data_IF_218537843150
#
_entry.id   IF_218537843150
#
_cell.length_a   1.000
_cell.length_b   1.000
_cell.length_c   1.000
_cell.angle_alpha   90.00
_cell.angle_beta   90.00
_cell.angle_gamma   90.00
#
_symmetry.space_group_name_H-M   'P 1'
#
loop_
_entity.id
_entity.type
_entity.pdbx_description
1 polymer ?
#
# COMPACT_ATOMS: atom_id res chain seq x y z
N UNK A 1 -58.19 -16.20 -0.67
CA UNK A 1 -56.90 -16.59 -0.98
C UNK A 1 -55.40 -15.96 -0.64
N UNK A 2 -55.79 -15.08 0.76
CA UNK A 2 -55.01 -13.94 1.27
C UNK A 2 -54.33 -14.04 2.52
N UNK A 3 -54.01 -15.50 2.60
CA UNK A 3 -53.22 -15.74 3.76
C UNK A 3 -52.28 -16.87 4.40
N UNK A 4 -51.28 -16.62 3.49
CA UNK A 4 -49.93 -17.64 3.04
C UNK A 4 -48.54 -16.85 3.14
N UNK A 5 -48.45 -15.15 2.89
CA UNK A 5 -47.16 -14.87 2.89
C UNK A 5 -47.20 -13.57 4.10
N UNK A 6 -46.63 -14.26 5.22
CA UNK A 6 -46.57 -13.54 5.92
C UNK A 6 -45.48 -14.23 7.03
N UNK A 7 -45.20 -14.69 7.07
CA UNK A 7 -44.25 -15.25 7.51
C UNK A 7 -42.64 -15.89 7.00
N UNK A 8 -41.78 -14.57 6.56
CA UNK A 8 -40.60 -14.77 6.36
C UNK A 8 -40.50 -13.60 5.86
N UNK A 9 -40.66 -12.23 6.77
CA UNK A 9 -39.67 -11.04 6.63
C UNK A 9 -39.07 -10.38 7.53
N UNK A 10 -38.59 -11.84 8.50
CA UNK A 10 -37.42 -11.28 9.35
C UNK A 10 -36.01 -11.43 8.74
N UNK A 11 -36.29 -10.76 7.39
CA UNK A 11 -34.75 -10.74 6.30
C UNK A 11 -33.96 -9.42 7.42
N UNK A 12 -32.91 -9.96 8.59
CA UNK A 12 -32.21 -9.31 9.66
C UNK A 12 -31.50 -8.41 8.36
N UNK A 13 -32.21 -6.91 8.42
CA UNK A 13 -31.37 -5.88 8.11
C UNK A 13 -30.16 -5.58 8.85
N UNK A 14 -28.46 -6.64 8.43
CA UNK A 14 -27.97 -6.26 9.34
C UNK A 14 -27.91 -4.80 8.46
N UNK A 15 -27.60 -4.01 9.40
CA UNK A 15 -27.87 -2.29 9.51
C UNK A 15 -26.04 -2.64 9.96
N UNK A 16 -25.44 -2.21 8.44
CA UNK A 16 -23.78 -1.99 9.29
C UNK A 16 -23.59 -1.34 9.91
N UNK A 17 -23.13 -1.02 10.79
CA UNK A 17 -23.10 0.26 12.00
C UNK A 17 -21.32 0.85 11.50
N UNK A 18 -21.35 1.71 11.14
CA UNK A 18 -20.16 2.41 10.73
C UNK A 18 -19.63 2.78 12.18
N UNK A 19 -18.26 2.14 12.32
CA UNK A 19 -18.13 2.70 13.58
C UNK A 19 -16.64 4.20 13.22
N UNK A 20 -16.81 5.44 14.08
CA UNK A 20 -16.06 6.01 13.70
C UNK A 20 -14.49 6.42 14.82
N UNK A 21 -13.60 5.92 14.40
CA UNK A 21 -12.07 5.91 14.62
C UNK A 21 -11.46 7.39 14.51
N UNK A 22 -11.14 8.03 15.27
CA UNK A 22 -10.10 8.96 15.34
C UNK A 22 -8.79 9.21 15.33
N UNK A 23 -7.92 9.13 14.36
CA UNK A 23 -6.71 9.64 14.38
C UNK A 23 -6.31 11.30 14.39
N UNK A 24 -6.41 11.85 15.81
CA UNK A 24 -5.86 13.13 15.33
C UNK A 24 -7.58 13.97 14.61
N UNK A 25 -6.69 14.39 13.32
CA UNK A 25 -7.69 14.85 12.21
C UNK A 25 -8.24 14.00 11.16
N UNK A 26 -8.02 12.77 11.17
CA UNK A 26 -8.13 11.97 10.62
C UNK A 26 -9.82 11.20 11.33
N UNK A 27 -11.16 11.59 10.60
CA UNK A 27 -12.26 10.57 11.04
C UNK A 27 -12.09 9.48 10.19
N UNK A 28 -12.00 8.24 10.48
CA UNK A 28 -12.04 7.02 9.66
C UNK A 28 -13.62 6.57 9.96
N UNK A 29 -14.33 5.76 8.62
CA UNK A 29 -15.40 5.39 9.12
C UNK A 29 -14.90 4.09 8.68
N UNK A 30 -14.96 3.36 9.74
CA UNK A 30 -14.55 1.57 9.55
C UNK A 30 -15.43 0.84 10.09
N UNK A 31 -15.80 -0.08 9.27
CA UNK A 31 -16.16 -1.49 9.40
C UNK A 31 -16.16 -2.03 10.98
N UNK A 32 -16.88 -2.34 11.54
CA UNK A 32 -17.36 -3.13 13.49
C UNK A 32 -16.23 -3.85 13.89
N UNK A 33 -16.10 -4.73 12.22
CA UNK A 33 -15.16 -6.01 11.91
C UNK A 33 -13.46 -5.92 12.00
N UNK A 34 -13.59 -4.16 11.37
CA UNK A 34 -11.65 -3.68 11.42
C UNK A 34 -11.73 -2.85 12.46
N UNK A 35 -13.12 -1.97 13.07
CA UNK A 35 -12.69 -1.27 14.13
C UNK A 35 -11.54 -1.43 14.85
N UNK A 36 -12.04 -2.44 15.68
CA UNK A 36 -10.66 -2.58 16.73
C UNK A 36 -8.98 -2.77 16.12
N UNK A 37 -8.96 -2.92 15.21
CA UNK A 37 -7.43 -2.65 14.34
C UNK A 37 -7.49 -0.62 14.49
N UNK A 38 -8.37 0.06 14.45
CA UNK A 38 -8.26 1.16 14.46
C UNK A 38 -8.46 1.86 15.69
N UNK A 39 -8.69 1.53 16.85
CA UNK A 39 -8.98 1.56 18.17
C UNK A 39 -8.08 2.12 19.29
N UNK A 40 -6.78 1.42 18.89
CA UNK A 40 -5.49 1.84 19.22
C UNK A 40 -4.67 2.49 18.11
N UNK A 41 -4.97 3.42 17.21
CA UNK A 41 -4.19 3.60 16.11
C UNK A 41 -3.37 5.17 16.42
N UNK A 42 -3.82 5.45 17.76
CA UNK A 42 -3.44 6.73 17.87
C UNK A 42 -1.45 6.59 18.17
N UNK A 43 -0.72 7.06 17.62
CA UNK A 43 0.38 6.80 17.29
C UNK A 43 1.34 8.07 17.12
N UNK A 44 2.55 8.46 17.73
CA UNK A 44 3.38 9.06 17.67
C UNK A 44 4.27 9.52 15.94
N UNK A 45 4.22 10.44 15.63
CA UNK A 45 5.22 10.50 14.44
C UNK A 45 6.26 11.25 14.79
N UNK A 46 7.22 10.75 14.51
CA UNK A 46 8.85 10.56 15.36
C UNK A 46 9.58 11.18 13.88
N UNK A 47 10.03 12.36 13.48
CA UNK A 47 10.95 12.97 12.24
C UNK A 47 11.94 12.73 13.06
N UNK A 48 13.64 11.85 12.06
CA UNK A 48 14.53 11.72 12.26
C UNK A 48 15.27 12.35 11.00
N UNK A 49 16.38 12.85 11.68
CA UNK A 49 17.37 13.89 10.42
C UNK A 49 18.41 13.62 10.88
N UNK A 50 18.83 13.09 12.26
CA UNK A 50 20.31 12.91 12.86
C UNK A 50 20.27 11.62 12.90
N UNK A 51 21.73 11.28 12.60
CA UNK A 51 22.44 9.40 12.71
C UNK A 51 22.66 9.08 14.32
N UNK A 52 22.28 9.57 14.73
CA UNK A 52 22.48 9.18 16.04
C UNK A 52 21.16 8.70 16.34
N UNK A 53 19.97 9.37 16.54
CA UNK A 53 17.98 9.04 16.58
C UNK A 53 18.56 8.37 15.50
N UNK A 54 18.49 8.19 14.58
CA UNK A 54 18.29 6.98 13.55
C UNK A 54 18.95 5.69 14.13
N UNK A 55 20.06 5.69 14.22
CA UNK A 55 20.80 4.41 14.91
C UNK A 55 19.55 3.94 16.19
N UNK A 56 19.48 4.72 17.26
CA UNK A 56 18.47 4.35 18.18
C UNK A 56 17.19 4.13 18.18
N UNK A 57 16.10 5.03 17.04
CA UNK A 57 14.99 4.14 16.38
C UNK A 57 15.13 3.05 16.01
N UNK A 58 16.28 3.25 14.94
CA UNK A 58 15.79 1.47 14.46
C UNK A 58 16.30 -0.27 15.64
N UNK A 59 17.21 0.63 16.45
CA UNK A 59 17.29 -0.36 17.94
C UNK A 59 15.75 -0.40 18.02
N UNK A 60 15.16 0.75 18.79
CA UNK A 60 13.89 0.59 19.31
C UNK A 60 12.34 0.09 18.53
N UNK A 61 13.25 0.42 17.74
CA UNK A 61 11.59 -0.71 16.43
C UNK A 61 12.42 -2.34 16.12
N UNK A 62 13.25 -2.32 16.05
CA UNK A 62 13.76 -4.28 16.53
C UNK A 62 13.33 -4.74 17.68
N UNK A 63 13.62 -3.77 18.85
CA UNK A 63 13.60 -4.12 19.64
C UNK A 63 11.76 -4.47 20.35
N UNK A 64 11.01 -3.59 19.98
CA UNK A 64 9.98 -3.35 20.04
C UNK A 64 9.25 -4.61 19.58
N UNK A 65 9.80 -4.82 18.06
CA UNK A 65 8.88 -5.33 17.25
C UNK A 65 9.14 -6.82 17.65
N UNK A 66 10.76 -7.69 18.15
CA UNK A 66 10.76 -8.64 18.08
C UNK A 66 10.16 -8.76 19.58
N UNK A 67 9.63 -8.60 20.37
CA UNK A 67 8.93 -8.52 21.47
C UNK A 67 7.39 -9.48 21.27
N UNK A 68 7.29 -8.45 19.89
CA UNK A 68 5.74 -8.59 18.91
C UNK A 68 5.16 -10.27 19.45
N UNK A 69 4.16 -10.71 19.15
CA UNK A 69 3.82 -12.43 18.35
C UNK A 69 3.67 -12.13 16.84
N UNK A 70 4.00 -11.33 16.32
CA UNK A 70 3.55 -11.18 14.62
C UNK A 70 4.60 -9.93 14.85
N UNK A 71 6.09 -10.21 14.04
CA UNK A 71 6.83 -9.45 13.87
C UNK A 71 6.72 -8.50 12.56
N UNK A 72 6.16 -7.63 12.85
CA UNK A 72 5.74 -6.29 11.80
C UNK A 72 6.04 -5.09 11.42
N UNK A 73 6.25 -4.53 10.45
CA UNK A 73 5.98 -3.36 10.28
C UNK A 73 5.99 -3.10 8.72
N UNK A 74 5.13 -1.44 8.76
CA UNK A 74 4.67 -0.89 7.34
C UNK A 74 5.85 -0.11 6.91
N UNK A 75 5.95 -0.15 5.47
CA UNK A 75 7.18 0.31 5.43
C UNK A 75 6.56 0.91 3.36
N UNK A 76 6.89 2.13 3.75
CA UNK A 76 6.89 2.84 2.20
C UNK A 76 8.04 3.90 2.24
N UNK A 77 8.17 4.62 0.58
CA UNK A 77 9.34 5.48 0.44
C UNK A 77 8.87 6.71 -0.47
N UNK A 78 8.96 7.61 -0.74
CA UNK A 78 8.56 9.15 -0.74
C UNK A 78 9.60 9.89 -1.26
N UNK A 79 9.81 10.22 -2.51
CA UNK A 79 10.89 10.72 -3.00
C UNK A 79 10.66 11.60 -4.76
N UNK A 80 12.04 11.56 -5.27
CA UNK A 80 11.52 12.28 -6.31
C UNK A 80 12.12 10.86 -7.58
N UNK A 81 11.16 10.46 -8.32
CA UNK A 81 11.19 9.67 -9.51
C UNK A 81 11.90 8.55 -8.84
N UNK A 82 10.69 7.43 -8.33
CA UNK A 82 10.83 6.37 -7.26
C UNK A 82 11.16 5.37 -8.33
N UNK A 83 12.28 4.47 -7.81
CA UNK A 83 12.80 3.56 -9.16
C UNK A 83 14.53 3.84 -9.08
N UNK A 84 15.03 2.83 -9.87
CA UNK A 84 16.70 2.97 -9.96
C UNK A 84 17.23 3.91 -9.91
N UNK A 85 16.50 5.05 -10.42
CA UNK A 85 17.89 6.15 -10.65
C UNK A 85 17.22 7.23 -9.94
N UNK A 86 15.89 7.08 -9.07
CA UNK A 86 15.73 8.09 -8.24
C UNK A 86 16.32 8.38 -7.06
N UNK A 87 15.59 9.19 -6.26
CA UNK A 87 16.39 10.22 -4.92
C UNK A 87 15.64 10.09 -4.21
N UNK A 88 15.58 8.86 -2.61
CA UNK A 88 14.85 9.01 -1.74
C UNK A 88 14.74 9.97 -1.40
N UNK A 89 13.52 11.30 -0.38
CA UNK A 89 13.32 11.78 0.32
C UNK A 89 13.05 11.33 1.67
N UNK A 90 11.95 10.32 2.18
CA UNK A 90 11.91 10.50 2.92
C UNK A 90 11.40 8.96 3.12
N UNK A 91 11.55 7.66 4.18
CA UNK A 91 11.08 6.45 4.66
C UNK A 91 10.09 6.59 5.45
N UNK A 92 9.20 6.28 5.58
CA UNK A 92 8.28 6.02 6.60
C UNK A 92 8.24 4.89 7.51
N UNK A 93 8.02 4.16 8.52
CA UNK A 93 7.92 3.10 9.28
C UNK A 93 6.81 2.97 10.04
N UNK A 94 5.98 2.48 9.86
CA UNK A 94 4.98 2.13 10.72
C UNK A 94 5.02 0.87 11.47
N UNK A 95 5.59 1.02 13.19
CA UNK A 95 5.71 0.07 14.20
C UNK A 95 4.49 0.23 15.16
N UNK A 96 5.18 0.23 16.69
CA UNK A 96 4.45 0.84 17.90
C UNK A 96 3.72 2.20 17.57
N UNK A 97 5.00 3.24 17.07
CA UNK A 97 5.00 4.67 16.50
C UNK A 97 5.16 4.82 14.96
N UNK A 98 4.95 6.05 14.53
CA UNK A 98 5.60 6.03 13.09
C UNK A 98 6.72 7.13 13.04
N UNK A 99 7.53 6.15 12.19
CA UNK A 99 8.83 6.85 12.19
C UNK A 99 9.02 7.28 10.76
N UNK A 100 9.50 8.60 10.77
CA UNK A 100 10.15 9.18 9.40
C UNK A 100 11.51 9.74 9.30
N UNK A 101 12.09 8.49 8.54
CA UNK A 101 13.31 9.25 8.54
C UNK A 101 13.93 9.44 7.39
N UNK A 102 14.38 10.74 7.29
CA UNK A 102 15.08 12.07 6.36
C UNK A 102 16.21 11.47 5.44
N UNK A 103 16.21 10.97 4.56
CA UNK A 103 17.36 10.64 4.11
C UNK A 103 18.32 11.31 3.04
N UNK A 104 17.20 12.34 2.45
CA UNK A 104 17.62 13.57 1.67
C UNK A 104 18.31 15.06 2.49
N UNK A 105 17.83 15.08 3.62
CA UNK A 105 18.26 15.85 4.77
C UNK A 105 18.81 15.63 5.71
N UNK A 106 19.74 14.57 6.13
CA UNK A 106 20.10 14.19 7.47
C UNK A 106 21.86 14.61 7.47
N UNK A 107 22.03 14.51 8.39
CA UNK A 107 23.87 14.82 8.98
C UNK A 107 24.39 13.82 7.86
N UNK A 108 23.95 12.65 7.66
CA UNK A 108 24.79 11.64 7.50
C UNK A 108 23.90 10.62 6.92
N UNK A 109 24.03 10.37 5.49
CA UNK A 109 23.10 9.63 4.64
C UNK A 109 23.17 8.32 4.45
N UNK A 110 24.68 8.29 4.82
CA UNK A 110 25.61 6.79 4.67
C UNK A 110 25.22 6.28 6.02
N UNK A 111 25.19 6.53 6.81
CA UNK A 111 25.17 6.03 8.13
C UNK A 111 23.54 5.54 8.33
N UNK A 112 22.42 6.43 7.66
CA UNK A 112 21.23 6.37 7.86
C UNK A 112 20.82 4.82 6.66
N UNK A 113 21.62 4.89 5.54
CA UNK A 113 21.23 4.06 4.44
C UNK A 113 21.56 2.30 5.22
N UNK A 114 22.97 2.40 5.99
CA UNK A 114 23.42 1.56 6.77
C UNK A 114 23.17 0.88 8.26
N UNK A 115 22.09 1.64 8.66
CA UNK A 115 20.74 1.32 9.39
C UNK A 115 19.88 1.09 9.37
N UNK A 116 19.24 1.29 8.51
CA UNK A 116 18.10 0.89 7.72
C UNK A 116 18.39 -0.75 6.98
N UNK A 117 19.56 -0.33 6.64
CA UNK A 117 19.65 -1.82 6.01
C UNK A 117 19.48 -3.42 7.29
N UNK A 118 20.11 -2.78 7.98
CA UNK A 118 19.66 -3.80 9.35
C UNK A 118 18.43 -4.10 9.45
N UNK A 119 17.79 -3.15 9.79
CA UNK A 119 15.89 -3.56 9.89
C UNK A 119 15.61 -4.02 8.44
N UNK A 120 16.18 -3.91 7.31
CA UNK A 120 15.50 -4.16 6.18
C UNK A 120 15.56 -5.23 5.89
N UNK A 121 16.86 -6.01 5.89
CA UNK A 121 17.70 -7.38 5.77
C UNK A 121 17.13 -7.98 6.73
N UNK A 122 16.51 -7.63 7.96
CA UNK A 122 16.41 -8.80 9.08
C UNK A 122 15.01 -9.66 8.52
N UNK A 123 15.36 -11.06 8.40
CA UNK A 123 14.47 -11.92 8.00
C UNK A 123 13.35 -12.26 9.09
N UNK A 124 13.26 -11.89 10.27
CA UNK A 124 12.45 -12.52 11.46
C UNK A 124 11.75 -11.14 10.96
N UNK A 125 11.31 -10.27 10.55
CA UNK A 125 10.92 -8.91 10.55
C UNK A 125 10.08 -9.14 9.20
N UNK A 126 8.61 -9.03 9.30
CA UNK A 126 8.44 -8.82 7.72
C UNK A 126 7.69 -7.19 7.52
N UNK A 127 7.99 -6.97 6.57
CA UNK A 127 7.73 -5.72 6.13
C UNK A 127 6.36 -6.00 4.96
N UNK A 128 5.56 -5.19 5.40
CA UNK A 128 4.57 -4.88 4.82
C UNK A 128 4.09 -3.82 4.20
N UNK A 129 3.92 -4.10 2.35
CA UNK A 129 4.01 -2.71 1.64
C UNK A 129 3.07 -3.08 0.49
N UNK A 130 2.99 -1.64 -0.37
CA UNK A 130 2.06 -2.26 -1.72
C UNK A 130 2.63 -2.00 -2.53
N UNK A 131 2.36 -2.84 -3.50
CA UNK A 131 3.20 -2.53 -4.72
C UNK A 131 4.87 -2.05 -4.79
N UNK A 132 5.60 -2.99 -3.53
CA UNK A 132 7.20 -2.34 -3.62
C UNK A 132 8.35 -2.66 -4.80
N UNK A 133 7.68 -2.99 -5.94
CA UNK A 133 8.87 -3.07 -7.16
C UNK A 133 9.86 -2.10 -7.06
N UNK A 134 9.05 -0.34 -7.20
CA UNK A 134 9.91 0.80 -7.50
C UNK A 134 10.48 0.95 -6.08
N UNK A 135 10.16 0.78 -4.98
CA UNK A 135 10.97 0.86 -3.52
C UNK A 135 12.17 -0.14 -3.38
N UNK A 136 11.87 -1.92 -4.18
CA UNK A 136 13.04 -2.80 -3.97
C UNK A 136 14.05 -1.83 -4.84
N UNK A 137 13.54 -1.29 -5.98
CA UNK A 137 14.83 -0.71 -7.01
C UNK A 137 15.75 0.39 -6.31
N UNK A 138 14.69 1.22 -6.23
CA UNK A 138 15.60 2.25 -5.43
C UNK A 138 16.30 1.94 -4.15
N UNK A 139 15.88 0.94 -3.45
CA UNK A 139 16.71 1.09 -2.06
C UNK A 139 18.01 0.35 -2.66
N UNK A 140 18.04 -0.96 -3.63
CA UNK A 140 18.66 -1.91 -3.92
C UNK A 140 19.91 -0.75 -4.78
N UNK A 141 19.63 0.25 -5.72
CA UNK A 141 20.13 0.03 -6.60
C UNK A 141 21.13 1.66 -6.25
N UNK A 142 20.33 2.71 -5.63
CA UNK A 142 20.91 3.64 -4.46
C UNK A 142 21.65 3.80 -3.44
N UNK A 143 21.09 2.41 -2.14
CA UNK A 143 21.62 2.48 -0.89
C UNK A 143 22.36 1.00 -0.54
N UNK A 144 22.58 0.19 -2.09
CA UNK A 144 22.57 -0.96 -1.71
C UNK A 144 22.12 -1.86 -0.39
N UNK A 145 20.49 -1.77 -0.79
CA UNK A 145 19.44 -2.12 0.71
C UNK A 145 18.86 -3.21 -0.45
N UNK A 146 18.96 -4.54 -0.05
CA UNK A 146 18.23 -5.57 -0.36
C UNK A 146 16.75 -6.10 0.42
N UNK A 147 15.51 -5.14 0.26
CA UNK A 147 14.78 -5.88 1.05
C UNK A 147 14.45 -7.21 0.88
N UNK A 148 13.82 -7.86 2.07
CA UNK A 148 13.12 -9.22 1.97
C UNK A 148 12.25 -9.60 2.69
N UNK A 149 11.71 -11.13 2.93
CA UNK A 149 10.87 -10.72 4.22
C UNK A 149 9.59 -10.20 3.50
N UNK A 150 9.33 -9.61 2.83
CA UNK A 150 8.32 -8.34 1.95
C UNK A 150 6.72 -9.48 1.93
N UNK A 151 5.97 -9.04 2.42
CA UNK A 151 4.28 -8.74 2.29
C UNK A 151 3.63 -7.95 2.04
N UNK A 152 3.64 -8.14 0.35
CA UNK A 152 2.77 -7.54 -0.61
C UNK A 152 1.28 -7.43 -0.87
N UNK A 153 0.99 -5.94 -0.34
CA UNK A 153 -0.48 -6.26 -0.43
C UNK A 153 -1.18 -6.25 -1.52
N UNK A 154 -0.43 -5.62 -2.79
CA UNK A 154 -0.77 -6.19 -4.24
C UNK A 154 -0.25 -7.56 -4.41
N UNK A 155 0.05 -8.28 -4.19
CA UNK A 155 0.24 -9.59 -4.53
C UNK A 155 -1.10 -10.27 -3.82
N UNK A 156 -1.23 -9.82 -2.11
CA UNK A 156 -2.34 -10.91 -1.66
C UNK A 156 -3.51 -10.52 -2.27
N UNK A 157 -3.84 -9.17 -2.45
CA UNK A 157 -5.00 -9.21 -3.59
C UNK A 157 -5.30 -9.91 -4.86
N UNK A 158 -3.84 -10.15 -5.66
CA UNK A 158 -4.06 -10.74 -6.78
C UNK A 158 -4.41 -12.52 -6.50
N UNK A 159 -3.56 -12.61 -5.33
CA UNK A 159 -4.13 -14.02 -5.15
C UNK A 159 -5.98 -14.46 -4.56
N UNK A 160 -6.39 -13.36 -4.33
CA UNK A 160 -7.97 -13.31 -3.49
C UNK A 160 -8.27 -13.34 -5.09
N UNK A 161 -8.26 -12.21 -5.82
CA UNK A 161 -8.59 -12.93 -7.39
C UNK A 161 -9.15 -13.96 -7.98
N UNK A 162 -7.68 -14.38 -7.92
CA UNK A 162 -7.16 -15.75 -8.69
C UNK A 162 -7.97 -16.63 -8.02
N UNK A 163 -7.90 -16.75 -6.67
CA UNK A 163 -8.90 -18.28 -5.99
C UNK A 163 -10.29 -17.48 -6.01
N UNK A 164 -10.60 -15.97 -6.54
CA UNK A 164 -11.86 -16.43 -6.87
C UNK A 164 -12.37 -16.27 -8.35
N UNK A 165 -11.53 -16.74 -9.28
CA UNK A 165 -11.62 -16.80 -10.49
C UNK A 165 -11.99 -15.36 -11.35
N UNK A 166 -11.28 -14.47 -10.79
CA UNK A 166 -11.71 -13.08 -11.15
C UNK A 166 -10.65 -12.54 -11.85
N UNK A 167 -10.17 -11.68 -12.93
CA UNK A 167 -9.57 -11.00 -13.49
C UNK A 167 -8.79 -10.51 -12.68
N UNK A 168 -7.27 -10.77 -13.17
CA UNK A 168 -5.94 -9.83 -12.16
C UNK A 168 -5.71 -8.47 -12.88
N UNK A 169 -5.84 -7.78 -11.98
CA UNK A 169 -5.22 -6.28 -12.48
C UNK A 169 -4.64 -5.98 -10.83
N UNK A 170 -3.51 -4.78 -11.48
CA UNK A 170 -3.26 -3.58 -10.17
C UNK A 170 -4.21 -2.84 -9.73
N UNK A 171 -4.62 -2.74 -8.55
CA UNK A 171 -5.09 -2.02 -7.28
C UNK A 171 -4.19 -0.96 -7.17
N UNK A 172 -4.94 0.75 -7.05
CA UNK A 172 -4.83 1.18 -6.64
C UNK A 172 -4.19 0.94 -4.95
N UNK A 173 -3.42 1.93 -3.97
CA UNK A 173 -3.50 1.69 -2.21
C UNK A 173 -4.56 2.14 -2.31
N UNK A 174 -5.22 3.02 -2.46
CA UNK A 174 -6.94 3.84 -1.95
C UNK A 174 -7.30 2.84 -1.94
N UNK A 175 -7.60 2.72 -3.45
CA UNK A 175 -8.64 2.13 -3.76
C UNK A 175 -8.61 0.15 -2.68
N UNK A 176 -7.72 -0.21 -2.59
CA UNK A 176 -7.60 -1.74 -1.93
C UNK A 176 -8.11 -1.15 -0.58
N UNK A 177 -7.75 -0.37 0.21
CA UNK A 177 -8.29 0.69 1.33
C UNK A 177 -9.54 0.65 1.59
N UNK A 178 -10.17 1.24 0.65
CA UNK A 178 -11.61 1.43 0.51
C UNK A 178 -12.24 0.20 0.29
N UNK A 179 -11.73 -0.88 -0.54
CA UNK A 179 -12.52 -2.10 -1.24
C UNK A 179 -12.09 -2.66 0.06
N UNK A 180 -11.32 -3.35 1.15
CA UNK A 180 -11.06 -3.95 2.10
C UNK A 180 -11.37 -3.38 3.42
N UNK A 181 -11.46 -2.30 3.54
CA UNK A 181 -11.32 -1.52 5.06
C UNK A 181 -12.42 -0.51 4.64
N UNK A 182 -13.18 -0.26 3.81
CA UNK A 182 -14.26 1.15 3.44
C UNK A 182 -13.54 2.20 4.01
N UNK A 183 -12.26 2.13 4.05
CA UNK A 183 -11.19 3.84 3.85
C UNK A 183 -11.26 4.08 2.99
N UNK A 184 -11.72 5.86 3.15
CA UNK A 184 -11.88 6.93 2.15
C UNK A 184 -10.77 7.81 2.34
N UNK A 185 -10.00 7.71 1.63
CA UNK A 185 -8.65 9.50 1.88
C UNK A 185 -8.97 10.18 1.12
N UNK A 186 -10.64 11.13 0.78
CA UNK A 186 -10.37 11.74 -0.09
C UNK A 186 -9.42 13.00 -0.07
N UNK A 187 -9.14 13.00 0.81
CA UNK A 187 -8.81 14.33 1.11
C UNK A 187 -6.60 14.20 0.27
N UNK A 188 -6.51 12.78 -0.04
CA UNK A 188 -5.40 12.22 -0.74
C UNK A 188 -5.60 12.99 -2.27
N UNK A 189 -6.80 13.03 -2.76
CA UNK A 189 -6.34 13.58 -3.95
C UNK A 189 -6.56 14.51 -4.57
N UNK A 190 -6.35 15.76 -3.17
CA UNK A 190 -5.75 17.25 -3.92
C UNK A 190 -4.17 17.00 -3.42
N UNK A 191 -3.42 16.32 -2.73
CA UNK A 191 -2.37 15.98 -2.67
C UNK A 191 -1.73 15.05 -3.60
N UNK A 192 -2.45 14.00 -4.37
CA UNK A 192 -1.88 13.60 -5.79
C UNK A 192 -1.76 14.51 -6.85
N UNK A 193 -2.37 15.29 -6.98
CA UNK A 193 -2.72 16.22 -7.97
C UNK A 193 -1.53 17.35 -7.72
N UNK A 194 -1.22 17.86 -6.20
CA UNK A 194 -0.14 18.83 -5.86
C UNK A 194 1.18 17.99 -6.34
N UNK A 195 1.52 16.84 -5.64
CA UNK A 195 2.78 16.01 -6.18
C UNK A 195 2.84 15.22 -8.00
N UNK A 196 2.00 15.54 -8.72
CA UNK A 196 1.82 15.29 -9.86
C UNK A 196 2.49 17.16 -10.84
N UNK A 197 1.97 18.17 -10.33
CA UNK A 197 2.43 19.27 -10.69
C UNK A 197 3.75 19.65 -9.91
N UNK A 198 4.09 19.22 -8.72
CA UNK A 198 5.70 19.31 -8.40
C UNK A 198 5.98 18.00 -7.90
N UNK A 199 6.52 17.30 -8.95
CA UNK A 199 7.16 16.00 -8.32
C UNK A 199 8.64 16.08 -7.52
N UNK A 200 9.09 17.25 -7.34
CA UNK A 200 10.04 17.69 -6.65
C UNK A 200 9.81 17.79 -5.18
N UNK A 201 8.86 18.27 -4.77
CA UNK A 201 7.86 18.93 -3.82
C UNK A 201 8.37 18.13 -2.75
N UNK A 202 8.51 16.57 -2.48
CA UNK A 202 9.65 16.06 -1.16
C UNK A 202 10.72 15.74 -0.93
N UNK A 203 10.84 16.73 -1.82
CA UNK A 203 12.68 17.56 -1.62
C UNK A 203 12.70 18.91 -1.24
N UNK A 204 11.78 19.75 -1.21
CA UNK A 204 11.53 21.07 -0.50
C UNK A 204 11.71 20.75 1.38
N UNK A 205 12.06 21.47 2.10
CA UNK A 205 12.24 21.47 3.31
C UNK A 205 11.98 22.61 4.28
N UNK A 206 11.07 23.12 4.96
CA UNK A 206 10.58 21.93 5.62
C UNK A 206 9.39 21.21 5.06
N UNK A 207 9.28 19.99 5.01
CA UNK A 207 8.38 19.49 4.58
C UNK A 207 6.82 19.82 5.34
N UNK A 208 5.67 19.97 4.64
CA UNK A 208 4.46 20.56 5.33
C UNK A 208 4.49 19.52 5.36
N UNK A 209 3.36 19.82 6.85
CA UNK A 209 2.96 19.09 7.79
C UNK A 209 1.74 18.52 7.51
N UNK A 210 0.95 18.48 6.32
CA UNK A 210 0.30 17.88 5.40
C UNK A 210 0.57 16.93 3.93
N UNK A 211 1.73 16.86 3.49
CA UNK A 211 2.67 16.02 3.26
C UNK A 211 3.01 14.94 4.50
N UNK A 212 3.53 15.17 5.47
CA UNK A 212 3.75 14.30 6.66
C UNK A 212 2.60 13.74 6.48
N UNK A 213 1.60 14.39 7.08
CA UNK A 213 -0.28 13.51 7.14
C UNK A 213 -0.11 13.03 5.93
N UNK A 214 0.15 13.14 5.05
CA UNK A 214 -0.30 12.20 3.54
C UNK A 214 0.54 10.76 3.85
N UNK A 215 2.18 11.21 3.87
CA UNK A 215 3.11 9.75 3.63
C UNK A 215 3.02 8.90 4.99
N UNK A 216 2.39 9.61 6.19
CA UNK A 216 1.91 8.88 7.07
C UNK A 216 0.89 7.95 7.00
N UNK A 217 -0.26 8.04 5.96
CA UNK A 217 -1.42 6.83 5.65
C UNK A 217 -1.09 5.96 4.74
N UNK A 218 0.06 5.94 3.94
CA UNK A 218 0.47 5.11 3.06
C UNK A 218 0.96 4.14 3.98
N UNK A 219 1.68 4.13 5.24
CA UNK A 219 1.82 3.03 6.46
C UNK A 219 0.93 2.77 7.69
N UNK A 220 -0.02 3.88 7.71
CA UNK A 220 -0.95 3.36 8.89
C UNK A 220 -1.50 2.74 8.99
N UNK A 221 -2.11 2.12 7.02
CA UNK A 221 -2.86 1.00 7.37
C UNK A 221 -2.53 -0.20 6.87
N UNK A 222 -1.39 -0.08 6.39
CA UNK A 222 -0.80 -1.73 6.51
C UNK A 222 -0.78 -2.69 6.94
N UNK A 223 -0.60 -2.94 8.10
CA UNK A 223 -0.95 -3.89 9.00
C UNK A 223 -2.33 -4.68 9.28
N UNK A 224 -3.66 -3.50 9.75
CA UNK A 224 -4.98 -4.24 9.69
C UNK A 224 -5.25 -4.34 7.62
N UNK A 225 -4.64 -3.64 6.90
CA UNK A 225 -5.02 -4.47 5.41
C UNK A 225 -4.57 -5.79 5.24
N UNK A 226 -3.25 -5.99 5.90
CA UNK A 226 -2.41 -7.33 5.64
C UNK A 226 -3.24 -8.40 6.44
N UNK A 227 -3.90 -8.32 7.41
CA UNK A 227 -5.05 -8.79 8.39
C UNK A 227 -6.19 -9.44 7.85
N UNK A 228 -6.64 -8.27 7.45
CA UNK A 228 -8.01 -8.27 6.36
C UNK A 228 -7.55 -9.41 5.12
N UNK A 229 -6.92 -9.10 4.26
CA UNK A 229 -6.42 -9.74 3.23
C UNK A 229 -6.28 -11.33 3.77
N UNK A 230 -5.36 -11.28 5.13
CA UNK A 230 -5.14 -12.91 4.85
C UNK A 230 -6.85 -13.85 5.57
N UNK A 231 -7.56 -12.54 6.40
CA UNK A 231 -8.73 -13.53 6.85
C UNK A 231 -9.74 -13.54 5.70
N UNK A 232 -9.45 -13.15 4.68
CA UNK A 232 -10.41 -12.86 3.60
C UNK A 232 -9.62 -14.32 2.48
N UNK A 233 -8.32 -14.48 2.37
CA UNK A 233 -7.64 -15.62 2.11
C UNK A 233 -8.40 -17.10 2.31
N UNK A 234 -8.34 -17.36 3.74
CA UNK A 234 -8.58 -17.66 4.82
C UNK A 234 -10.46 -18.69 4.55
N UNK A 235 -10.70 -17.69 4.50
CA UNK A 235 -12.44 -17.37 4.39
C UNK A 235 -12.83 -18.33 3.00
N UNK A 236 -11.91 -17.75 1.97
CA UNK A 236 -12.31 -18.33 0.25
C UNK A 236 -12.25 -19.76 0.46
N UNK A 237 -10.80 -20.56 1.03
CA UNK A 237 -10.14 -21.70 1.21
C UNK A 237 -11.28 -22.74 1.71
N UNK A 238 -11.93 -21.94 3.19
CA UNK A 238 -12.62 -22.83 3.78
C UNK A 238 -13.85 -22.96 3.13
N UNK A 239 -14.08 -22.51 2.43
CA UNK A 239 -15.76 -22.46 1.66
C UNK A 239 -16.80 -21.65 2.14
N UNK A 240 -16.63 -20.76 2.58
CA UNK A 240 -17.52 -19.66 3.33
C UNK A 240 -17.07 -18.28 2.32
N UNK A 241 -18.30 -18.52 1.60
CA UNK A 241 -18.59 -17.10 0.46
C UNK A 241 -18.82 -16.00 1.60
N UNK A 242 -18.30 -15.13 1.53
CA UNK A 242 -19.13 -13.75 1.46
C UNK A 242 -20.37 -13.42 0.67
N UNK A 243 -21.13 -13.02 1.22
CA UNK A 243 -22.68 -12.89 0.08
C UNK A 243 -21.95 -11.67 -0.45
N UNK A 244 -21.68 -11.98 -1.98
CA UNK A 244 -21.22 -10.66 -2.87
C UNK A 244 -22.45 -9.86 -2.85
N UNK A 245 -22.03 -8.32 -2.31
CA UNK A 245 -23.36 -7.68 -2.94
C UNK A 245 -23.17 -7.38 -4.05
N UNK A 246 -23.48 -7.46 -5.05
CA UNK A 246 -23.67 -7.23 -6.69
C UNK A 246 -23.63 -5.38 -6.80
N UNK A 247 -22.87 -5.07 -7.42
CA UNK A 247 -22.26 -4.06 -7.65
C UNK A 247 -22.58 -4.01 -9.82
N UNK A 248 -23.89 -4.28 -9.97
CA UNK A 248 -24.57 -3.41 -11.20
C UNK A 248 -24.47 -2.10 -10.84
N UNK A 249 -22.66 -1.49 -12.01
CA UNK A 249 -23.17 -0.30 -12.73
C UNK A 249 -24.57 -0.14 -13.74
N UNK A 250 -24.76 0.26 -13.66
CA UNK A 250 -26.47 1.09 -14.73
C UNK A 250 -25.64 2.34 -15.09
N UNK A 251 -24.57 3.05 -15.38
CA UNK A 251 -24.17 3.94 -16.24
C UNK A 251 -24.99 4.54 -17.20
N UNK A 252 -26.67 5.39 -16.54
CA UNK A 252 -27.22 6.12 -17.17
C UNK A 252 -27.66 7.15 -16.34
N UNK A 253 -27.60 8.52 -16.63
CA UNK A 253 -28.22 9.51 -17.13
C UNK A 253 -27.57 10.68 -17.28
N UNK A 254 -27.68 11.75 -18.18
CA UNK A 254 -27.50 12.78 -18.76
C UNK A 254 -27.58 14.33 -18.57
N UNK A 255 -27.30 15.11 -18.06
CA UNK A 255 -26.74 16.49 -18.53
C UNK A 255 -28.80 16.61 -18.12
N UNK A 256 -29.23 17.79 -17.35
CA UNK A 256 -29.65 18.97 -17.69
C UNK A 256 -29.21 19.93 -16.23
N UNK A 257 -28.73 21.08 -16.86
CA UNK A 257 -28.83 22.78 -16.22
C UNK A 257 -30.30 23.20 -15.99
N UNK A 258 -30.43 23.44 -15.10
CA UNK A 258 -30.93 25.26 -15.27
C UNK A 258 -31.09 25.95 -13.79
N UNK A 259 -30.32 26.88 -13.59
CA UNK A 259 -30.99 28.02 -12.71
C UNK A 259 -32.14 28.15 -11.24
N UNK A 260 -31.53 28.61 -10.31
CA UNK A 260 -32.08 29.76 -9.88
C UNK A 260 -31.47 29.87 -8.47
N UNK A 261 -31.02 31.35 -8.52
CA UNK A 261 -30.32 32.14 -7.49
C UNK A 261 -30.89 32.85 -6.34
N UNK A 262 -30.09 33.10 -5.38
CA UNK A 262 -30.03 34.35 -4.26
C UNK A 262 -30.92 33.72 -2.84
N UNK A 263 -30.72 34.25 -2.26
CA UNK A 263 -30.85 35.23 -1.39
C UNK A 263 -30.07 35.32 -0.12
N UNK A 264 -29.60 36.57 0.31
CA UNK A 264 -28.79 36.88 1.21
C UNK A 264 -29.45 36.66 2.60
N UNK A 265 -28.23 37.63 3.66
CA UNK A 265 -29.11 38.36 5.02
C UNK A 265 -29.46 37.58 5.51
N UNK A 266 -28.67 37.16 7.74
CA UNK A 266 -28.16 38.26 8.01
C UNK A 266 -27.93 38.04 9.53
N UNK A 267 -27.23 37.87 10.12
CA UNK A 267 -26.97 38.80 11.38
C UNK A 267 -27.20 37.66 12.34
N UNK A 268 -26.41 37.64 14.17
CA UNK A 268 -26.74 37.88 15.17
C UNK A 268 -27.21 37.36 16.28
N UNK A 269 -26.62 36.21 17.30
CA UNK A 269 -26.50 37.39 18.52
C UNK A 269 -25.81 36.20 19.19
N UNK A 270 -24.69 37.04 20.52
CA UNK A 270 -24.02 36.68 21.75
C UNK A 270 -25.24 35.64 22.79
N UNK A 271 -24.71 35.29 23.61
CA UNK A 271 -24.55 35.65 24.93
C UNK A 271 -24.22 34.48 25.90
N UNK A 272 -23.59 34.79 26.51
CA UNK A 272 -23.40 34.26 28.28
C UNK A 272 -22.59 32.96 28.53
N UNK A 273 -21.48 33.71 29.42
CA UNK A 273 -20.72 32.57 30.29
C UNK A 273 -21.61 32.43 31.71
N UNK A 274 -21.17 31.33 32.29
CA UNK A 274 -20.48 31.53 33.36
C UNK A 274 -20.31 29.79 33.95
N UNK A 275 -19.19 29.80 34.93
CA UNK A 275 -18.93 29.45 36.21
C UNK A 275 -19.47 28.53 36.80
N UNK A 276 -18.78 27.42 37.61
CA UNK A 276 -17.69 27.47 38.66
C UNK A 276 -17.84 26.02 39.33
N UNK A 277 -16.17 26.40 39.67
CA UNK A 277 -15.83 25.13 40.76
C UNK A 277 -16.14 24.11 41.54
N UNK A 278 -15.76 22.97 42.50
CA UNK A 278 -14.26 22.83 42.85
C UNK A 278 -14.49 21.60 43.63
N UNK A 279 -13.62 21.22 43.96
CA UNK A 279 -12.65 20.63 45.01
C UNK A 279 -12.66 18.58 44.94
N UNK A 280 -11.51 18.44 45.09
CA UNK A 280 -11.24 17.25 46.11
C UNK A 280 -11.67 16.01 46.44
N UNK A 281 -11.51 14.81 46.68
CA UNK A 281 -11.18 14.36 47.46
C UNK A 281 -10.20 12.71 47.38
N UNK A 282 -9.19 12.37 47.81
CA UNK A 282 -7.88 11.77 48.15
C UNK A 282 -8.66 10.35 48.85
N UNK A 283 -8.36 9.20 48.01
CA UNK A 283 -8.01 8.12 49.03
C UNK A 283 -7.70 6.87 48.07
N UNK A 284 -6.19 6.31 48.36
CA UNK A 284 -5.37 5.22 47.59
C UNK A 284 -6.29 3.81 48.10
N UNK A 285 -5.85 2.59 46.92
CA UNK A 285 -5.11 1.57 47.38
C UNK A 285 -4.53 1.12 45.91
N UNK A 286 -3.38 0.65 46.30
CA UNK A 286 -2.37 -0.49 45.33
C UNK A 286 -3.03 -1.25 44.02
N UNK A 287 -3.30 -1.11 43.28
CA UNK A 287 -2.92 -2.46 42.63
C UNK A 287 -2.15 -2.45 41.23
N UNK A 288 -0.66 -2.98 41.52
CA UNK A 288 -0.25 -3.13 40.07
C UNK A 288 -1.59 -3.82 38.81
N UNK A 289 -1.75 -2.83 37.72
CA UNK A 289 -2.48 -3.35 36.73
C UNK A 289 -0.99 -3.35 35.76
N UNK A 290 -0.76 -4.87 35.86
CA UNK A 290 -0.32 -4.73 33.94
C UNK A 290 -1.57 -4.20 33.22
N UNK A 291 -0.59 -4.07 32.40
CA UNK A 291 -1.65 -3.52 30.96
C UNK A 291 -1.59 -4.82 29.93
N UNK A 292 -2.93 -4.73 30.74
CA UNK A 292 -3.06 -6.19 29.32
C UNK A 292 -3.40 -6.11 28.20
N UNK A 293 -2.56 -6.03 27.30
CA UNK A 293 -2.48 -6.01 25.76
C UNK A 293 -3.16 -6.73 24.94
N UNK A 294 -4.55 -6.16 25.19
CA UNK A 294 -5.34 -7.12 23.77
C UNK A 294 -5.18 -8.69 23.12
N UNK A 295 -5.86 -9.90 24.43
CA UNK A 295 -6.13 -10.77 24.40
C UNK A 295 -7.37 -11.26 22.81
N UNK A 296 -7.32 -10.11 21.98
CA UNK A 296 -8.26 -10.52 20.54
C UNK A 296 -7.89 -10.60 19.54
N UNK A 297 -6.66 -9.48 19.54
CA UNK A 297 -5.77 -10.01 18.01
C UNK A 297 -4.97 -11.32 18.16
N UNK A 298 -4.90 -12.05 19.15
CA UNK A 298 -4.67 -13.43 19.34
C UNK A 298 -5.22 -13.83 18.69
N UNK A 299 -6.57 -14.73 18.98
CA UNK A 299 -7.68 -14.93 18.48
C UNK A 299 -7.72 -15.26 16.49
N UNK A 300 -7.16 -14.16 16.17
CA UNK A 300 -6.91 -14.11 14.29
C UNK A 300 -6.16 -14.77 14.25
N UNK A 301 -4.62 -14.35 14.76
CA UNK A 301 -3.45 -15.20 14.70
C UNK A 301 -3.17 -16.85 14.63
N UNK A 302 -3.66 -16.98 15.93
CA UNK A 302 -3.88 -18.56 16.91
C UNK A 302 -4.57 -19.22 15.57
N UNK A 303 -5.35 -19.14 15.08
CA UNK A 303 -5.44 -19.88 13.84
C UNK A 303 -4.18 -20.31 13.14
N UNK A 304 -3.71 -21.33 13.49
CA UNK A 304 -2.49 -22.15 12.66
C UNK A 304 -2.53 -21.66 11.09
N UNK A 305 -3.77 -22.03 10.67
CA UNK A 305 -3.91 -21.29 9.12
C UNK A 305 -3.68 -20.05 8.63
N UNK A 306 -3.89 -19.64 9.54
CA UNK A 306 -3.69 -17.59 9.05
C UNK A 306 -1.79 -17.35 8.79
N UNK A 307 -1.16 -18.56 9.37
CA UNK A 307 0.52 -17.76 9.13
C UNK A 307 0.44 -18.71 8.35
N UNK A 308 -0.10 -19.73 7.67
CA UNK A 308 0.56 -20.37 6.41
C UNK A 308 0.25 -19.12 5.08
N UNK A 309 -0.77 -18.62 5.27
CA UNK A 309 -1.13 -17.62 4.06
C UNK A 309 -0.51 -16.18 4.40
N UNK A 310 0.07 -15.91 5.63
CA UNK A 310 1.34 -14.55 5.52
C UNK A 310 2.88 -15.43 4.43
N UNK A 311 2.97 -16.40 5.15
CA UNK A 311 4.42 -16.83 4.31
C UNK A 311 4.03 -17.38 3.23
N UNK A 312 2.77 -18.02 2.58
CA UNK A 312 2.31 -17.75 1.25
C UNK A 312 2.39 -16.62 0.47
N UNK A 313 1.69 -15.42 1.16
CA UNK A 313 2.38 -14.23 0.23
C UNK A 313 3.35 -13.66 0.36
N UNK A 314 4.21 -13.84 1.41
CA UNK A 314 5.71 -13.56 1.37
C UNK A 314 6.30 -14.26 0.39
N UNK A 315 6.20 -15.94 -0.02
CA UNK A 315 7.08 -16.45 -1.09
C UNK A 315 6.57 -15.99 -2.30
N UNK A 316 5.51 -15.49 -2.69
CA UNK A 316 4.53 -15.03 -3.82
C UNK A 316 4.71 -13.26 -4.35
N UNK A 317 5.66 -12.58 -2.99
CA UNK A 317 5.80 -11.66 -3.03
C UNK A 317 7.42 -11.67 -3.12
N UNK A 318 8.21 -12.41 -3.31
CA UNK A 318 9.77 -12.12 -3.48
C UNK A 318 9.83 -12.21 -5.23
N UNK A 319 9.01 -12.06 -6.06
CA UNK A 319 9.60 -11.82 -7.71
C UNK A 319 9.54 -10.57 -7.84
N UNK A 320 9.24 -9.36 -6.58
CA UNK A 320 8.25 -8.22 -6.79
C UNK A 320 10.83 -7.61 -6.42
N UNK A 321 10.72 -8.10 -5.56
CA UNK A 321 12.32 -8.00 -5.21
C UNK A 321 12.92 -7.86 -6.55
N UNK A 322 13.08 -9.45 -7.28
CA UNK A 322 14.04 -9.26 -8.92
C UNK A 322 13.37 -8.37 -9.70
N UNK A 323 12.34 -7.42 -9.97
CA UNK A 323 12.10 -5.97 -10.18
C UNK A 323 13.48 -5.12 -10.24
N UNK A 324 14.07 -5.24 -8.89
CA UNK A 324 15.58 -4.10 -8.95
C UNK A 324 16.52 -4.45 -9.71
N UNK A 325 16.84 -5.77 -10.55
CA UNK A 325 17.74 -5.86 -11.31
C UNK A 325 17.56 -5.96 -12.60
N UNK A 326 15.94 -5.44 -12.81
CA UNK A 326 15.75 -5.50 -14.51
C UNK A 326 16.99 -4.54 -15.40
N UNK A 327 17.23 -5.00 -16.61
CA UNK A 327 18.31 -4.27 -17.38
C UNK A 327 18.99 -3.47 -16.67
N UNK A 328 19.66 -3.93 -15.73
CA UNK A 328 21.02 -3.07 -15.08
C UNK A 328 22.61 -2.99 -16.10
N UNK A 329 22.44 -3.94 -17.29
CA UNK A 329 23.02 -3.84 -17.95
C UNK A 329 23.31 -2.30 -18.72
N UNK A 330 21.80 -1.57 -18.97
CA UNK A 330 21.33 -0.33 -19.83
C UNK A 330 21.75 1.02 -18.42
N UNK A 331 22.66 1.74 -17.97
CA UNK A 331 22.96 2.43 -17.05
C UNK A 331 21.97 3.49 -17.57
N UNK A 332 21.63 4.33 -18.82
CA UNK A 332 20.98 5.37 -19.16
C UNK A 332 19.97 4.88 -20.24
N UNK A 333 18.74 5.54 -20.13
CA UNK A 333 17.48 5.37 -20.85
C UNK A 333 17.60 5.93 -22.29
N UNK A 334 18.35 6.89 -22.22
CA UNK A 334 18.99 7.43 -23.40
C UNK A 334 19.52 6.49 -24.20
N UNK A 335 19.90 5.88 -23.95
CA UNK A 335 20.59 4.85 -24.87
C UNK A 335 19.53 3.62 -25.41
N UNK A 336 18.83 3.50 -25.09
CA UNK A 336 17.40 2.26 -26.09
C UNK A 336 17.15 2.89 -27.80
N UNK A 337 17.23 2.07 -27.77
CA UNK A 337 17.19 2.20 -29.73
C UNK A 337 16.42 1.05 -29.78
N UNK A 338 15.84 0.98 -31.05
CA UNK A 338 14.65 -0.26 -31.74
C UNK A 338 15.73 -1.50 -31.76
N UNK A 339 15.78 -2.67 -31.87
CA UNK A 339 15.75 -3.87 -31.79
C UNK A 339 16.36 -4.27 -30.63
N UNK A 340 16.79 -3.74 -29.38
CA UNK A 340 17.27 -3.76 -28.18
C UNK A 340 16.21 -4.89 -27.30
N UNK A 341 17.20 -5.92 -26.98
CA UNK A 341 16.84 -6.64 -26.14
C UNK A 341 17.00 -6.35 -24.65
N UNK A 342 15.37 -6.47 -24.31
CA UNK A 342 15.25 -5.76 -22.56
C UNK A 342 14.56 -7.14 -22.00
N UNK A 343 13.75 -6.51 -20.36
CA UNK A 343 13.86 -7.47 -19.47
C UNK A 343 12.05 -6.96 -19.12
N UNK A 344 10.67 -7.21 -19.06
CA UNK A 344 9.82 -6.36 -19.12
C UNK A 344 8.96 -7.08 -17.18
N UNK A 345 8.95 -6.52 -16.39
CA UNK A 345 8.05 -7.11 -15.64
C UNK A 345 6.35 -7.01 -15.61
N UNK A 346 5.75 -7.94 -16.09
CA UNK A 346 4.20 -7.55 -16.17
C UNK A 346 3.57 -7.28 -15.07
N UNK A 347 2.96 -6.00 -14.69
CA UNK A 347 2.03 -5.69 -14.24
C UNK A 347 0.36 -5.19 -14.36
N UNK A 348 0.00 -5.58 -16.00
CA UNK A 348 -1.50 -6.19 -16.31
C UNK A 348 -1.34 -5.95 -17.65
N UNK A 349 -2.51 -7.53 -17.62
CA UNK A 349 -2.45 -8.24 -18.75
C UNK A 349 -4.24 -7.95 -18.85
N UNK A 350 -4.53 -7.53 -20.43
CA UNK A 350 -5.80 -7.89 -21.34
C UNK A 350 -5.88 -8.76 -22.31
N UNK A 351 -7.05 -8.89 -22.67
CA UNK A 351 -7.19 -9.63 -24.03
C UNK A 351 -6.44 -9.24 -24.86
N UNK A 352 -5.88 -7.94 -25.17
CA UNK A 352 -4.93 -7.78 -26.45
C UNK A 352 -3.47 -7.35 -26.08
N UNK A 353 -3.69 -6.31 -24.77
CA UNK A 353 -2.02 -5.98 -24.60
C UNK A 353 -1.86 -6.08 -23.04
N UNK A 354 -0.32 -6.81 -23.14
CA UNK A 354 0.37 -6.76 -21.61
C UNK A 354 1.32 -5.78 -21.51
N UNK A 355 0.90 -5.05 -20.21
CA UNK A 355 1.89 -4.20 -19.89
C UNK A 355 2.76 -3.90 -18.89
N UNK A 356 4.04 -4.04 -18.85
CA UNK A 356 5.15 -4.10 -18.40
C UNK A 356 5.94 -3.00 -17.84
N UNK A 357 6.26 -3.22 -16.69
CA UNK A 357 7.34 -2.09 -15.96
C UNK A 357 9.19 -2.70 -16.00
N UNK A 358 9.60 -1.28 -16.88
CA UNK A 358 11.14 -2.19 -17.10
C UNK A 358 12.00 -1.95 -16.09
N UNK A 359 11.84 -0.65 -14.97
CA UNK A 359 12.89 -0.90 -14.58
C UNK A 359 14.16 0.44 -14.90
N UNK A 360 13.18 1.27 -15.72
CA UNK A 360 14.35 2.29 -16.78
C UNK A 360 13.59 3.20 -16.47
N UNK A 361 12.51 3.61 -15.41
CA UNK A 361 11.55 4.90 -15.64
C UNK A 361 10.35 4.91 -16.79
N UNK A 362 10.15 3.88 -17.65
CA UNK A 362 9.19 3.34 -18.16
C UNK A 362 8.85 2.43 -18.48
N UNK A 363 7.38 2.51 -19.48
CA UNK A 363 6.47 1.48 -19.01
C UNK A 363 6.84 0.55 -20.37
N UNK A 364 6.52 -0.83 -20.81
CA UNK A 364 6.31 -1.22 -22.11
C UNK A 364 4.87 -1.68 -22.23
N UNK A 365 4.62 -1.73 -23.83
CA UNK A 365 3.08 -2.44 -24.46
C UNK A 365 3.83 -3.52 -25.20
N UNK A 366 3.32 -4.42 -25.15
CA UNK A 366 3.34 -5.96 -25.72
C UNK A 366 1.76 -6.28 -26.41
N UNK A 367 1.84 -6.11 -27.62
CA UNK A 367 0.97 -6.77 -28.65
C UNK A 367 0.57 -7.97 -29.32
N UNK A 368 -0.42 -8.66 -29.52
CA UNK A 368 -0.42 -9.49 -30.02
C UNK A 368 0.27 -11.11 -29.88
N UNK A 369 -0.04 -11.04 -27.90
CA UNK A 369 0.43 -12.44 -27.16
C UNK A 369 -0.43 -13.52 -26.84
N UNK A 370 -0.09 -14.81 -26.56
CA UNK A 370 -1.22 -15.79 -26.29
C UNK A 370 -1.76 -15.75 -25.28
N UNK A 371 -3.10 -15.01 -25.06
CA UNK A 371 -3.97 -14.94 -23.84
C UNK A 371 -3.92 -16.17 -22.96
N UNK A 372 -3.85 -15.46 -21.33
CA UNK A 372 -3.34 -16.57 -20.34
C UNK A 372 -1.54 -17.82 -19.89
N UNK A 373 -0.70 -17.15 -21.16
CA UNK A 373 0.37 -17.43 -20.94
C UNK A 373 1.17 -16.90 -19.75
N UNK A 374 0.99 -15.56 -19.30
CA UNK A 374 1.99 -14.25 -18.42
C UNK A 374 0.90 -14.02 -17.15
N UNK A 375 1.22 -14.23 -15.74
CA UNK A 375 0.47 -13.56 -14.52
C UNK A 375 1.67 -12.27 -14.49
N UNK A 376 0.66 -11.75 -13.25
CA UNK A 376 1.62 -10.48 -13.18
C UNK A 376 2.64 -10.83 -11.89
N UNK A 377 3.79 -9.81 -12.42
CA UNK A 377 5.00 -10.25 -11.44
C UNK A 377 5.79 -10.80 -12.76
N UNK A 378 5.19 -11.77 -13.90
CA UNK A 378 6.21 -12.45 -14.74
C UNK A 378 7.35 -11.62 -15.35
N UNK A 379 8.32 -11.79 -15.64
CA UNK A 379 9.49 -10.93 -16.26
C UNK A 379 9.70 -12.09 -17.33
N UNK A 380 9.67 -11.08 -18.49
CA UNK A 380 9.42 -11.54 -20.11
C UNK A 380 10.20 -10.92 -20.55
N UNK A 381 11.00 -11.36 -21.66
CA UNK A 381 12.14 -10.93 -22.77
C UNK A 381 11.06 -10.63 -23.40
N UNK A 382 11.95 -9.04 -24.02
CA UNK A 382 11.23 -8.30 -25.22
C UNK A 382 12.24 -7.59 -25.82
N UNK A 383 11.78 -7.38 -27.37
CA UNK A 383 12.52 -6.58 -28.31
C UNK A 383 11.93 -4.97 -28.14
N UNK A 384 13.04 -4.19 -27.99
CA UNK A 384 11.90 -2.76 -28.58
C UNK A 384 11.54 -2.67 -29.99
N UNK A 385 10.48 -1.97 -30.87
CA UNK A 385 10.09 -2.52 -31.62
C UNK A 385 10.00 -0.69 -31.94
N UNK A 386 9.22 -0.06 -30.88
CA UNK A 386 9.26 1.17 -31.26
C UNK A 386 9.04 2.27 -30.34
N UNK A 387 9.11 3.59 -30.15
CA UNK A 387 8.76 4.86 -28.96
C UNK A 387 7.54 5.09 -29.73
N UNK A 388 6.54 5.11 -28.29
CA UNK A 388 5.61 6.21 -28.11
C UNK A 388 5.81 7.95 -27.85
N UNK A 389 5.34 8.35 -27.82
CA UNK A 389 5.29 9.72 -27.32
C UNK A 389 5.06 9.94 -25.96
N UNK A 390 4.73 8.95 -25.39
CA UNK A 390 4.01 8.63 -24.22
C UNK A 390 5.31 8.29 -22.99
N UNK A 391 5.55 7.89 -21.68
CA UNK A 391 6.15 7.02 -21.16
C UNK A 391 5.88 5.40 -21.19
N UNK A 392 5.77 5.74 -23.01
CA UNK A 392 5.66 3.86 -23.06
C UNK A 392 6.13 3.48 -24.22
N UNK A 393 7.12 2.22 -24.55
CA UNK A 393 7.59 1.53 -25.46
C UNK A 393 6.91 0.76 -26.32
N UNK A 394 7.01 0.62 -27.62
CA UNK A 394 6.15 -0.87 -28.10
C UNK A 394 7.60 -1.80 -28.06
N UNK A 395 6.72 -3.04 -27.48
CA UNK A 395 7.70 -4.29 -26.79
C UNK A 395 7.07 -5.27 -27.86
N UNK A 396 8.13 -6.04 -28.56
CA UNK A 396 7.76 -7.69 -28.89
C UNK A 396 8.39 -8.63 -28.02
N UNK A 397 7.40 -9.63 -27.96
CA UNK A 397 7.57 -11.25 -26.94
C UNK A 397 8.98 -11.73 -27.75
N UNK A 398 9.75 -12.27 -27.10
CA UNK A 398 10.80 -12.67 -27.63
C UNK A 398 10.74 -14.28 -27.22
N UNK A 399 10.13 -15.15 -27.75
CA UNK A 399 10.13 -16.72 -27.23
C UNK A 399 11.20 -17.16 -27.69
N UNK A 400 11.38 -18.15 -27.14
CA UNK A 400 12.76 -19.43 -27.15
C UNK A 400 12.34 -19.67 -28.33
N UNK A 401 11.92 -20.42 -29.02
CA UNK A 401 11.39 -20.49 -30.88
C UNK A 401 12.16 -19.37 -31.39
N UNK A 402 12.01 -18.28 -31.32
CA UNK A 402 12.69 -17.27 -32.29
C UNK A 402 13.99 -17.01 -32.18
N UNK A 403 15.11 -17.70 -31.10
CA UNK A 403 16.22 -17.60 -30.88
C UNK A 403 16.65 -18.32 -32.00
N UNK A 404 16.15 -19.73 -32.38
CA UNK A 404 16.64 -20.80 -33.25
C UNK A 404 16.52 -20.34 -34.39
N UNK A 405 15.85 -19.26 -34.97
CA UNK A 405 16.32 -18.70 -36.54
C UNK A 405 17.31 -17.88 -36.44
N UNK A 406 17.79 -17.35 -35.74
CA UNK A 406 19.04 -16.58 -35.76
C UNK A 406 20.53 -16.85 -36.05
N UNK A 407 20.39 -18.40 -35.58
CA UNK A 407 21.47 -18.97 -35.83
C UNK A 407 21.90 -19.63 -36.71
N UNK A 408 21.23 -19.73 -37.48
CA UNK A 408 20.95 -21.06 -38.88
C UNK A 408 21.56 -20.02 -39.97
N UNK A 409 21.38 -18.90 -40.11
CA UNK A 409 22.05 -18.25 -41.36
C UNK A 409 23.17 -17.78 -41.10
N UNK A 410 24.37 -18.34 -41.25
CA UNK A 410 25.78 -17.78 -41.48
C UNK A 410 26.30 -18.94 -42.62
#
# INVERSE_FOLDING_TARGET
MYRYLEKCANCIKLKRRVSSASYGYLNLNVNDKVVRYFEDLKKNIIYINDSKECKKYINEIEQNVMNENLKIIGLDIEGYKIGRNGTVSIIQICAKDIYIFDLYKCDNSYLFAKYLKELFENKNIIKVTHDCREDCSILFNQYNINLNNIFDTQIAYNLILKKSKKELYQISYDDLLYKCLFLNNNHKIYFHKIISLDNKIYLKRPISKELIHYAVQDVLYLKPLMLNLVETLSNIENGTPRADTEDSENDEDSENDENSENNENSENSENSENNTNTNYDQNGKDNNLSLDVCKDTQHIIEKNNNFHFINYVIEKSQKYIDYQHLNSHIKNEKHLQKGMIIEGMVVSCNNINLYVKLNLSKRGVIKNFMNNTYEIGDIVKCVILDFCENDFIKLGLLDSSTLEMTTTTK
#
